data_IF_389335683347
#
_entry.id   IF_389335683347
#
_cell.length_a   1.000
_cell.length_b   1.000
_cell.length_c   1.000
_cell.angle_alpha   90.00
_cell.angle_beta   90.00
_cell.angle_gamma   90.00
#
_symmetry.space_group_name_H-M   'P 1'
#
loop_
_entity.id
_entity.type
_entity.pdbx_description
1 polymer ?
#
# COMPACT_ATOMS: atom_id res chain seq x y z
N UNK A 1 20.30 -11.04 7.02
CA UNK A 1 20.50 -9.85 7.23
C UNK A 1 20.01 -9.30 8.07
N UNK A 2 20.21 -8.13 8.77
CA UNK A 2 19.77 -7.04 9.84
C UNK A 2 18.51 -6.31 8.70
N UNK A 3 17.58 -6.34 9.60
CA UNK A 3 16.41 -5.10 8.52
C UNK A 3 17.40 -3.78 8.28
N UNK A 4 18.17 -3.00 9.14
CA UNK A 4 18.25 -1.84 9.44
C UNK A 4 19.99 -2.09 9.00
N UNK A 5 20.44 -2.78 8.68
CA UNK A 5 22.13 -2.89 8.25
C UNK A 5 22.65 -1.41 7.75
N UNK A 6 22.30 -0.99 7.18
CA UNK A 6 22.97 0.66 6.54
C UNK A 6 22.92 1.51 7.69
N UNK A 7 21.43 1.70 8.37
CA UNK A 7 21.78 2.46 9.79
C UNK A 7 22.87 2.28 10.24
N UNK A 8 23.06 1.30 10.65
CA UNK A 8 23.53 0.78 11.41
C UNK A 8 25.62 0.78 11.14
N UNK A 9 25.85 0.38 9.71
CA UNK A 9 26.97 0.39 8.81
C UNK A 9 27.15 1.98 8.88
N UNK A 10 26.45 3.43 8.74
CA UNK A 10 26.68 4.02 8.23
C UNK A 10 27.33 5.14 8.82
N UNK A 11 29.13 5.67 8.13
CA UNK A 11 29.79 6.61 8.69
C UNK A 11 30.06 7.73 8.23
N UNK A 12 29.12 8.02 6.98
CA UNK A 12 28.84 8.95 6.32
C UNK A 12 27.63 9.69 6.69
N UNK A 13 27.28 10.38 7.67
CA UNK A 13 26.38 11.98 8.15
C UNK A 13 25.62 12.78 7.09
N UNK A 14 24.98 11.75 6.17
CA UNK A 14 24.28 12.96 5.35
C UNK A 14 23.35 13.38 5.36
N UNK A 15 23.98 15.00 5.76
CA UNK A 15 22.59 15.76 6.32
C UNK A 15 20.88 16.09 5.45
N UNK A 16 20.06 15.64 6.24
CA UNK A 16 18.66 15.67 5.97
C UNK A 16 18.80 14.27 5.54
N UNK A 17 19.06 13.41 5.75
CA UNK A 17 18.77 12.24 5.03
C UNK A 17 17.62 11.51 5.24
N UNK A 18 16.57 11.64 6.24
CA UNK A 18 15.19 11.53 6.88
C UNK A 18 14.44 13.10 6.70
N UNK A 19 13.56 13.40 5.80
CA UNK A 19 13.23 14.39 6.07
C UNK A 19 11.21 14.73 6.05
N UNK A 20 10.94 15.02 7.50
CA UNK A 20 9.58 14.66 7.30
C UNK A 20 8.51 16.29 7.26
N UNK A 21 8.18 16.67 6.13
CA UNK A 21 7.71 18.36 6.51
C UNK A 21 9.21 19.16 6.02
N UNK A 22 8.94 19.94 7.00
CA UNK A 22 10.07 21.04 7.03
C UNK A 22 11.08 20.68 7.70
N UNK A 23 11.07 19.17 8.74
CA UNK A 23 11.96 18.88 9.62
C UNK A 23 12.83 18.24 9.26
N UNK A 24 14.42 18.44 9.51
CA UNK A 24 14.90 16.69 8.82
C UNK A 24 15.97 16.54 10.10
N UNK A 25 16.35 14.93 10.21
CA UNK A 25 17.91 14.15 10.81
C UNK A 25 18.40 13.71 9.58
N UNK A 26 20.15 13.70 10.27
CA UNK A 26 20.84 13.30 9.62
C UNK A 26 20.90 11.78 9.78
N UNK A 27 21.48 10.74 8.81
CA UNK A 27 21.96 9.38 9.78
C UNK A 27 21.90 9.02 10.90
N UNK A 28 23.30 10.05 11.60
CA UNK A 28 23.65 10.21 12.84
C UNK A 28 22.56 10.02 13.55
N UNK A 29 22.02 11.46 13.30
CA UNK A 29 20.73 12.07 14.83
C UNK A 29 19.89 11.12 14.47
N UNK A 30 19.35 10.46 13.09
CA UNK A 30 18.44 9.12 13.10
C UNK A 30 18.57 8.09 14.11
N UNK A 31 20.18 7.59 13.63
CA UNK A 31 20.17 6.71 14.50
C UNK A 31 20.46 6.38 16.23
N UNK A 32 21.23 7.79 16.42
CA UNK A 32 21.60 8.14 18.50
C UNK A 32 20.07 8.61 18.68
N UNK A 33 19.18 9.28 17.75
CA UNK A 33 17.71 9.40 18.68
C UNK A 33 16.83 8.12 18.49
N UNK A 34 16.98 7.44 17.79
CA UNK A 34 16.76 5.63 17.87
C UNK A 34 16.77 4.79 18.80
N UNK A 35 18.31 4.93 18.94
CA UNK A 35 18.77 3.92 19.96
C UNK A 35 18.36 4.54 21.63
N UNK A 36 18.54 5.79 21.35
CA UNK A 36 17.84 6.20 22.71
C UNK A 36 16.38 6.21 23.15
N UNK A 37 15.75 5.93 21.80
CA UNK A 37 14.74 5.76 22.44
C UNK A 37 14.24 4.12 22.92
N UNK A 38 15.32 3.35 22.29
CA UNK A 38 15.62 2.00 21.85
C UNK A 38 15.69 1.60 23.93
N UNK A 39 16.99 2.41 24.43
CA UNK A 39 17.32 2.17 25.66
C UNK A 39 16.31 2.13 26.71
N UNK A 40 15.06 3.05 26.58
CA UNK A 40 13.91 3.12 26.91
C UNK A 40 13.03 1.68 27.31
N UNK A 41 12.90 1.57 25.80
CA UNK A 41 11.81 -0.19 25.65
C UNK A 41 12.48 -1.15 26.46
N UNK A 42 13.32 -1.71 27.11
CA UNK A 42 14.09 -2.68 27.55
C UNK A 42 12.99 -3.81 28.30
N UNK A 43 13.05 -5.32 27.33
CA UNK A 43 12.09 -5.89 27.90
C UNK A 43 11.01 -5.99 26.92
N UNK A 44 10.38 -4.87 26.72
CA UNK A 44 9.34 -4.43 25.78
C UNK A 44 9.45 -5.78 24.69
N UNK A 45 8.17 -6.59 24.72
CA UNK A 45 8.01 -7.27 23.65
C UNK A 45 7.41 -6.14 22.19
N UNK A 46 6.31 -5.52 22.91
CA UNK A 46 5.21 -5.04 21.66
C UNK A 46 5.66 -3.52 21.99
N UNK A 47 5.50 -2.84 21.30
CA UNK A 47 5.25 -1.37 21.38
C UNK A 47 4.54 -0.58 20.65
N UNK A 48 3.27 0.30 20.37
CA UNK A 48 2.35 0.89 19.60
C UNK A 48 2.90 2.43 19.24
N UNK A 49 2.54 2.71 18.27
CA UNK A 49 3.60 4.34 17.92
C UNK A 49 2.57 4.70 17.47
N UNK A 50 1.73 5.88 17.46
CA UNK A 50 1.07 6.85 17.09
C UNK A 50 1.53 7.42 15.28
N UNK A 51 0.78 6.42 14.25
CA UNK A 51 1.52 6.97 12.85
C UNK A 51 1.25 8.18 12.03
N UNK A 52 1.27 9.30 12.93
CA UNK A 52 1.38 10.59 12.17
C UNK A 52 2.57 10.52 11.38
N UNK A 53 2.85 11.34 10.46
CA UNK A 53 3.73 11.67 9.40
C UNK A 53 4.47 12.83 9.62
N UNK A 54 5.52 12.66 11.08
CA UNK A 54 6.57 13.13 11.95
C UNK A 54 8.09 12.21 11.77
N UNK A 55 8.80 12.94 12.65
CA UNK A 55 10.04 12.63 12.84
C UNK A 55 9.64 11.56 13.86
N UNK A 56 9.20 11.84 14.99
CA UNK A 56 8.83 11.54 15.88
C UNK A 56 8.52 9.52 16.19
N UNK A 57 7.47 9.84 14.76
CA UNK A 57 7.20 8.10 14.32
C UNK A 57 8.29 7.63 13.85
N UNK A 58 8.72 8.12 12.73
CA UNK A 58 10.19 7.78 12.44
C UNK A 58 10.97 6.98 13.44
N UNK A 59 11.36 7.93 14.40
CA UNK A 59 12.46 7.41 15.45
C UNK A 59 11.65 6.76 16.39
N UNK A 60 10.32 6.48 16.56
CA UNK A 60 9.74 5.79 17.28
C UNK A 60 9.96 3.79 16.51
N UNK A 61 9.69 4.07 15.15
CA UNK A 61 9.43 2.76 15.11
C UNK A 61 10.86 2.52 14.69
N UNK A 62 11.87 3.44 14.37
CA UNK A 62 13.07 2.54 14.20
C UNK A 62 13.99 2.18 15.56
N UNK A 63 13.63 3.18 16.77
CA UNK A 63 13.58 2.91 18.10
C UNK A 63 13.07 1.50 18.56
N UNK A 64 11.74 0.99 18.20
CA UNK A 64 11.30 -0.35 18.74
C UNK A 64 11.87 -1.31 17.77
N UNK A 65 12.20 -1.14 16.91
CA UNK A 65 13.13 -1.85 15.86
C UNK A 65 14.55 -2.46 16.47
N UNK A 66 15.20 -1.69 16.90
CA UNK A 66 16.08 -1.23 17.13
C UNK A 66 16.22 -2.82 19.33
N UNK A 67 15.62 -1.94 19.59
CA UNK A 67 15.27 -2.78 20.90
C UNK A 67 14.33 -4.11 20.85
N UNK A 68 14.41 -4.77 19.35
CA UNK A 68 13.99 -6.06 19.19
C UNK A 68 12.06 -6.33 19.25
N UNK A 69 11.51 -5.11 19.81
CA UNK A 69 10.05 -4.94 19.87
C UNK A 69 9.39 -4.84 18.71
N UNK A 70 8.10 -6.09 18.93
CA UNK A 70 7.76 -5.55 17.35
C UNK A 70 6.59 -4.03 17.63
N UNK A 71 6.78 -3.40 16.40
CA UNK A 71 5.84 -2.08 16.67
C UNK A 71 4.94 -1.84 16.02
N UNK A 72 3.92 -0.81 16.57
CA UNK A 72 2.58 -1.73 16.17
C UNK A 72 1.75 0.06 16.27
N UNK A 73 2.05 0.40 14.84
CA UNK A 73 1.43 1.50 14.04
C UNK A 73 0.01 2.04 14.17
N UNK A 74 -0.50 2.82 14.90
CA UNK A 74 -1.94 3.16 15.46
C UNK A 74 -1.95 4.45 14.33
N UNK A 75 -3.32 4.35 13.15
CA UNK A 75 -3.85 5.22 12.78
C UNK A 75 -4.21 6.82 13.68
N UNK A 76 -3.53 7.73 13.13
CA UNK A 76 -3.70 8.80 14.10
C UNK A 76 -5.05 9.52 14.22
N UNK A 77 -6.34 8.77 13.03
CA UNK A 77 -7.62 9.31 13.00
C UNK A 77 -8.33 8.32 13.32
N UNK A 78 -8.08 7.09 13.63
CA UNK A 78 -8.87 5.64 14.54
C UNK A 78 -9.43 6.57 15.58
N UNK A 79 -10.93 6.51 15.52
CA UNK A 79 -11.48 6.22 16.77
C UNK A 79 -11.55 5.90 17.51
N UNK A 80 -11.85 6.06 18.85
CA UNK A 80 -11.49 5.42 20.32
C UNK A 80 -11.86 3.95 20.03
N UNK A 81 -12.85 3.62 20.01
CA UNK A 81 -13.08 2.19 19.36
C UNK A 81 -12.27 1.25 18.81
N UNK A 82 -11.49 1.72 17.47
CA UNK A 82 -10.79 1.01 16.69
C UNK A 82 -9.34 1.31 17.73
N UNK A 83 -8.94 2.86 18.14
CA UNK A 83 -7.53 2.30 18.70
C UNK A 83 -7.88 1.40 20.25
N UNK A 84 -8.63 1.58 20.86
CA UNK A 84 -8.40 0.52 21.83
C UNK A 84 -8.53 -0.96 21.62
N UNK A 85 -9.20 -1.27 20.18
CA UNK A 85 -8.78 -2.44 19.95
C UNK A 85 -7.75 -3.25 19.33
N UNK A 86 -7.45 -1.59 18.65
CA UNK A 86 -5.69 -2.15 18.37
C UNK A 86 -5.02 -2.08 19.28
N UNK A 87 -5.09 -1.64 20.18
CA UNK A 87 -4.27 -1.57 21.75
C UNK A 87 -4.28 -2.67 22.42
N UNK A 88 -5.83 -3.53 22.90
CA UNK A 88 -5.72 -4.39 23.36
C UNK A 88 -5.69 -5.47 22.55
N UNK A 89 -5.85 -5.88 21.40
CA UNK A 89 -5.39 -6.94 20.55
C UNK A 89 -4.04 -7.48 20.20
N UNK A 90 -3.23 -5.76 20.19
CA UNK A 90 -2.03 -5.86 19.67
C UNK A 90 -0.99 -6.55 21.00
N UNK A 91 -2.01 -6.65 22.26
CA UNK A 91 -0.82 -6.57 23.74
C UNK A 91 0.05 -5.76 23.66
N UNK A 92 0.12 -4.54 23.21
CA UNK A 92 1.25 -3.54 22.96
C UNK A 92 1.53 -3.09 24.25
N UNK A 93 2.83 -3.25 25.25
CA UNK A 93 2.96 -2.97 26.93
C UNK A 93 3.40 -0.99 26.96
N UNK A 94 3.89 -1.01 25.40
CA UNK A 94 4.32 0.68 25.72
C UNK A 94 3.38 1.48 24.90
N UNK A 95 3.19 2.57 25.00
CA UNK A 95 2.51 3.50 23.91
C UNK A 95 4.07 4.39 23.48
N UNK A 96 4.70 4.98 22.92
CA UNK A 96 5.94 5.78 22.19
C UNK A 96 4.68 6.90 21.73
N UNK A 97 4.72 8.51 22.01
CA UNK A 97 4.10 9.50 22.05
C UNK A 97 4.84 10.60 22.15
N UNK A 98 4.74 11.35 21.66
CA UNK A 98 5.33 13.17 21.48
C UNK A 98 5.39 13.64 22.68
N UNK A 99 6.39 14.12 23.22
CA UNK A 99 6.06 15.05 24.46
C UNK A 99 4.94 15.97 24.70
N UNK A 100 4.26 15.93 25.46
CA UNK A 100 2.45 15.84 25.87
C UNK A 100 1.58 15.96 25.38
N UNK A 101 1.61 14.91 24.44
CA UNK A 101 0.03 13.99 23.79
C UNK A 101 -0.14 13.31 25.87
N UNK A 102 -1.75 14.31 25.56
CA UNK A 102 -2.22 13.85 26.69
C UNK A 102 -2.30 11.92 26.78
N UNK A 103 -2.45 11.99 28.42
CA UNK A 103 -2.68 10.28 28.62
C UNK A 103 -3.75 10.03 28.18
N UNK A 104 -3.45 8.73 26.77
CA UNK A 104 -4.93 8.26 26.17
C UNK A 104 -5.73 7.70 27.64
N UNK A 105 -6.67 6.71 27.34
CA UNK A 105 -7.74 6.35 28.26
C UNK A 105 -6.90 5.82 29.09
N UNK A 106 -7.82 5.44 30.57
CA UNK A 106 -6.74 4.63 31.49
C UNK A 106 -7.12 3.00 30.98
N UNK A 107 -7.29 2.81 29.51
CA UNK A 107 -7.14 1.22 28.91
C UNK A 107 -5.84 1.35 28.23
N UNK A 108 -5.00 2.73 28.24
CA UNK A 108 -4.14 2.57 27.18
C UNK A 108 -2.75 2.21 27.43
N UNK A 109 -1.57 2.00 27.31
CA UNK A 109 -0.58 1.18 28.00
C UNK A 109 0.23 2.49 28.27
N UNK A 110 1.65 2.59 29.32
CA UNK A 110 2.28 3.19 29.21
C UNK A 110 3.01 4.53 28.55
N UNK A 111 3.25 5.40 29.12
CA UNK A 111 3.41 6.60 27.48
C UNK A 111 4.76 6.45 27.74
N UNK A 112 6.00 6.52 27.07
CA UNK A 112 7.31 6.69 26.46
C UNK A 112 7.28 8.01 25.59
N UNK A 113 7.44 9.21 26.48
CA UNK A 113 7.94 10.00 25.73
C UNK A 113 9.06 10.20 24.25
N UNK A 114 8.24 10.63 23.18
CA UNK A 114 9.53 10.76 21.96
C UNK A 114 10.01 11.73 22.36
N UNK A 115 11.13 11.85 22.83
CA UNK A 115 12.26 13.09 22.18
C UNK A 115 13.24 13.57 21.77
N UNK A 116 13.10 14.16 20.26
CA UNK A 116 13.91 13.66 19.23
C UNK A 116 15.51 14.99 19.97
N UNK A 117 15.34 15.03 20.89
CA UNK A 117 16.93 15.69 20.91
C UNK A 117 17.54 14.82 22.25
N UNK A 118 16.97 13.64 22.43
CA UNK A 118 17.95 12.55 23.24
C UNK A 118 18.78 12.02 22.20
N UNK A 119 19.92 11.77 22.43
CA UNK A 119 21.05 10.93 21.97
C UNK A 119 21.63 9.69 22.79
N UNK A 120 21.79 8.45 22.08
CA UNK A 120 22.16 7.40 22.61
C UNK A 120 23.50 7.37 21.69
N UNK A 121 24.54 6.28 21.95
CA UNK A 121 25.84 5.76 21.26
C UNK A 121 25.33 4.15 21.54
N UNK A 122 25.08 3.63 22.29
CA UNK A 122 24.62 2.42 23.03
C UNK A 122 24.32 1.27 21.76
N UNK A 123 24.84 0.31 21.42
CA UNK A 123 25.06 -1.20 21.02
C UNK A 123 24.09 -2.21 21.46
N UNK A 124 23.20 -2.15 20.67
CA UNK A 124 21.51 -3.06 20.82
C UNK A 124 21.87 -4.27 20.41
N UNK A 125 21.50 -5.59 20.69
CA UNK A 125 22.02 -7.17 20.03
C UNK A 125 20.89 -6.79 18.85
N UNK A 126 21.77 -7.40 17.73
CA UNK A 126 20.83 -7.47 16.07
C UNK A 126 19.86 -8.84 16.78
N UNK A 127 18.39 -8.02 16.63
CA UNK A 127 17.19 -9.02 16.65
C UNK A 127 17.22 -10.34 15.97
N UNK A 128 16.64 -11.35 16.00
CA UNK A 128 16.26 -12.74 15.27
C UNK A 128 15.45 -12.15 13.70
N UNK A 129 16.35 -12.50 12.59
CA UNK A 129 15.09 -12.46 11.17
C UNK A 129 14.22 -13.02 11.62
N UNK A 130 13.55 -14.10 12.68
CA UNK A 130 11.94 -14.42 12.39
C UNK A 130 11.49 -14.17 13.06
N UNK A 131 11.84 -12.70 14.27
CA UNK A 131 11.60 -11.94 15.06
C UNK A 131 10.34 -11.33 14.34
N UNK A 132 9.23 -10.39 14.97
CA UNK A 132 8.35 -9.74 14.77
C UNK A 132 9.00 -8.45 14.48
N UNK A 133 9.09 -7.87 13.41
CA UNK A 133 9.09 -6.24 13.31
C UNK A 133 7.62 -5.60 13.53
N UNK A 134 6.98 -6.03 12.89
CA UNK A 134 5.42 -4.81 11.97
C UNK A 134 4.56 -5.72 13.04
N UNK A 135 3.22 -5.29 13.78
CA UNK A 135 2.27 -5.69 13.65
C UNK A 135 1.10 -4.62 13.14
N UNK A 136 0.71 -4.71 11.77
CA UNK A 136 -0.24 -4.24 10.68
C UNK A 136 -1.60 -4.33 10.75
N UNK A 137 -2.55 -3.54 11.33
CA UNK A 137 -4.01 -3.68 11.05
C UNK A 137 -4.59 -3.45 9.86
N UNK A 138 -5.52 -4.77 9.77
CA UNK A 138 -6.47 -4.26 8.24
C UNK A 138 -7.35 -4.27 8.51
N UNK A 139 -7.98 -3.49 7.82
CA UNK A 139 -10.10 -3.25 7.83
C UNK A 139 -10.17 -4.60 6.65
N UNK A 140 -10.44 -5.76 7.59
CA UNK A 140 -11.29 -6.30 7.04
C UNK A 140 -12.70 -6.21 6.16
N UNK A 141 -13.28 -6.83 5.13
CA UNK A 141 -14.51 -6.60 4.86
C UNK A 141 -15.43 -6.67 5.92
N UNK A 142 -15.38 -7.87 6.75
CA UNK A 142 -16.22 -7.84 7.71
C UNK A 142 -15.54 -8.34 9.33
N UNK A 143 -16.30 -7.59 10.35
CA UNK A 143 -15.57 -7.22 11.34
C UNK A 143 -14.63 -6.66 11.66
N UNK A 144 -13.99 -6.59 13.38
CA UNK A 144 -12.80 -5.89 13.85
C UNK A 144 -11.34 -6.08 12.83
N UNK A 145 -10.54 -4.83 13.01
CA UNK A 145 -9.28 -5.10 12.38
C UNK A 145 -8.32 -6.16 12.80
N UNK A 146 -8.18 -6.57 11.50
CA UNK A 146 -7.10 -7.83 12.15
C UNK A 146 -5.50 -7.38 11.94
N UNK A 147 -4.82 -8.00 13.16
CA UNK A 147 -3.53 -7.49 13.23
C UNK A 147 -2.32 -8.45 12.40
N UNK A 148 -1.89 -7.85 10.87
CA UNK A 148 -0.90 -8.73 10.43
C UNK A 148 0.26 -8.51 10.98
N UNK A 149 1.16 -10.22 10.97
CA UNK A 149 2.16 -10.37 11.65
C UNK A 149 3.39 -10.58 10.82
N UNK A 150 4.35 -9.21 10.93
CA UNK A 150 5.49 -9.43 9.56
C UNK A 150 6.49 -9.22 10.46
N UNK A 151 7.42 -10.75 10.09
CA UNK A 151 8.96 -10.52 10.67
C UNK A 151 9.96 -9.67 9.96
N UNK A 152 11.26 -9.38 10.52
CA UNK A 152 12.07 -8.73 9.57
C UNK A 152 12.35 -9.52 8.82
N UNK A 153 12.67 -10.58 8.16
CA UNK A 153 12.85 -11.25 7.39
C UNK A 153 11.93 -11.14 6.16
N UNK A 154 10.90 -11.31 6.05
CA UNK A 154 9.47 -10.82 5.27
C UNK A 154 9.70 -9.72 4.76
N UNK A 155 9.57 -8.10 5.73
CA UNK A 155 10.21 -7.04 5.18
C UNK A 155 11.45 -6.66 4.97
N UNK A 156 12.61 -7.61 5.32
CA UNK A 156 13.81 -7.03 4.38
C UNK A 156 13.82 -8.01 3.06
N UNK A 157 13.31 -9.19 3.09
CA UNK A 157 12.99 -10.02 1.54
C UNK A 157 12.03 -8.88 0.13
N UNK A 158 11.73 -8.52 0.86
CA UNK A 158 10.16 -7.55 0.28
C UNK A 158 11.48 -6.03 -0.26
N UNK A 159 11.76 -5.68 0.44
CA UNK A 159 12.52 -4.53 0.50
C UNK A 159 13.68 -4.63 -0.78
N UNK A 160 14.79 -6.15 -0.51
CA UNK A 160 15.82 -6.34 -1.19
C UNK A 160 15.24 -6.44 -2.65
N UNK A 161 14.04 -7.46 -2.88
CA UNK A 161 13.78 -7.77 -4.15
C UNK A 161 12.97 -6.33 -4.62
N UNK A 162 12.67 -5.27 -4.14
CA UNK A 162 12.11 -4.02 -4.54
C UNK A 162 13.10 -3.09 -5.02
N UNK A 163 14.62 -3.04 -3.99
CA UNK A 163 15.71 -2.96 -4.21
C UNK A 163 16.56 -3.02 -6.23
N UNK A 164 16.33 -4.65 -6.47
CA UNK A 164 16.48 -5.36 -7.64
C UNK A 164 15.40 -4.53 -8.65
N UNK A 165 14.45 -4.94 -8.29
CA UNK A 165 13.30 -4.69 -9.80
C UNK A 165 13.28 -3.19 -9.94
N UNK A 166 13.63 -2.26 -8.65
CA UNK A 166 13.73 -0.42 -9.21
C UNK A 166 15.12 0.03 -9.09
N UNK A 167 16.56 -0.99 -9.59
CA UNK A 167 17.32 0.08 -9.45
C UNK A 167 17.91 0.33 -8.53
N UNK A 168 17.18 0.47 -6.88
CA UNK A 168 17.19 1.34 -5.83
C UNK A 168 18.53 1.51 -5.52
N UNK A 169 19.16 2.25 -5.81
CA UNK A 169 20.43 2.93 -4.89
C UNK A 169 20.21 4.16 -3.42
N UNK A 170 21.71 3.88 -2.84
CA UNK A 170 21.72 4.77 -2.03
C UNK A 170 21.77 6.93 -2.31
N UNK A 171 22.45 6.77 -4.20
CA UNK A 171 22.20 7.85 -3.95
C UNK A 171 20.52 8.04 -4.53
N UNK A 172 19.64 7.57 -4.41
CA UNK A 172 18.32 7.93 -4.48
C UNK A 172 17.74 8.57 -3.61
N UNK A 173 16.82 9.77 -3.62
CA UNK A 173 15.57 10.27 -3.12
C UNK A 173 14.16 9.79 -2.95
N UNK A 174 13.76 9.39 -2.32
CA UNK A 174 12.52 8.93 -2.30
C UNK A 174 11.42 10.15 -1.68
N UNK A 175 10.43 10.51 -2.67
CA UNK A 175 9.41 11.47 -1.83
C UNK A 175 8.12 10.61 -1.75
N UNK A 176 7.15 10.88 -1.02
CA UNK A 176 5.77 10.48 -0.94
C UNK A 176 5.34 11.32 0.40
N UNK A 177 3.78 10.95 0.53
CA UNK A 177 3.04 11.60 1.38
C UNK A 177 2.11 10.58 2.15
N UNK A 178 2.28 9.24 1.96
CA UNK A 178 1.63 8.04 2.52
C UNK A 178 1.58 8.08 3.61
N UNK A 179 0.52 7.54 4.72
CA UNK A 179 0.35 7.34 5.71
C UNK A 179 1.51 5.93 5.91
N UNK A 180 1.90 6.52 7.22
CA UNK A 180 2.97 5.32 7.92
C UNK A 180 2.08 4.50 8.85
N UNK A 181 1.10 4.02 9.05
CA UNK A 181 0.38 3.31 9.39
C UNK A 181 -0.14 1.88 7.77
N UNK A 182 0.56 2.15 7.18
CA UNK A 182 0.19 1.24 5.97
C UNK A 182 1.97 0.72 5.23
N UNK A 183 1.90 -0.28 4.81
CA UNK A 183 2.87 -0.95 4.09
C UNK A 183 3.26 -0.25 3.18
N UNK A 184 2.42 0.60 2.35
CA UNK A 184 2.84 1.62 1.26
C UNK A 184 3.70 2.90 1.95
N UNK A 185 3.19 3.51 2.98
CA UNK A 185 3.63 4.57 3.55
C UNK A 185 4.87 4.15 4.44
N UNK A 186 4.89 3.19 5.50
CA UNK A 186 5.60 2.57 6.53
C UNK A 186 7.26 2.03 5.79
N UNK A 187 6.67 0.65 5.42
CA UNK A 187 7.61 -0.20 5.21
C UNK A 187 8.33 -0.30 3.99
N UNK A 188 7.65 0.61 2.54
CA UNK A 188 7.98 1.07 1.05
C UNK A 188 8.76 2.10 1.44
N UNK A 189 8.08 3.37 2.25
CA UNK A 189 8.26 4.69 2.25
C UNK A 189 9.39 5.15 3.25
N UNK A 190 9.08 4.17 4.46
CA UNK A 190 10.62 4.31 5.58
C UNK A 190 11.92 3.73 5.79
N UNK A 191 10.96 2.25 5.84
CA UNK A 191 12.12 1.19 5.95
C UNK A 191 12.79 0.93 4.84
N UNK A 192 12.29 1.34 3.05
CA UNK A 192 12.76 0.85 1.96
C UNK A 192 14.20 2.04 2.12
N UNK A 193 14.02 3.39 2.01
CA UNK A 193 15.03 4.42 2.42
C UNK A 193 16.34 3.59 3.23
N UNK A 194 15.96 3.75 4.58
CA UNK A 194 16.99 3.19 5.45
C UNK A 194 17.03 1.77 5.57
N UNK A 195 16.67 0.66 4.30
CA UNK A 195 17.52 -0.51 4.21
C UNK A 195 18.52 -0.66 2.88
N UNK A 196 18.21 0.39 1.73
CA UNK A 196 18.73 1.04 0.91
C UNK A 196 20.17 1.73 1.11
N UNK A 197 19.60 2.70 2.23
CA UNK A 197 20.38 3.55 2.18
C UNK A 197 19.92 4.79 1.59
N UNK A 198 19.31 5.14 0.97
CA UNK A 198 18.64 6.55 0.21
C UNK A 198 17.93 7.31 1.29
N UNK A 199 17.92 8.61 0.28
CA UNK A 199 17.08 9.65 1.09
C UNK A 199 15.73 9.68 1.22
N UNK A 200 15.07 10.14 2.41
CA UNK A 200 13.59 10.39 2.57
C UNK A 200 13.59 11.13 1.94
N UNK A 201 11.92 11.95 1.24
CA UNK A 201 11.49 13.07 1.93
C UNK A 201 9.69 13.00 1.80
N UNK A 202 9.57 12.60 3.20
CA UNK A 202 8.07 12.80 3.61
C UNK A 202 7.64 14.15 3.01
N UNK A 203 6.43 14.49 2.09
CA UNK A 203 6.05 15.96 1.98
C UNK A 203 4.48 15.97 3.05
N UNK A 204 4.42 15.16 3.82
CA UNK A 204 3.21 15.36 4.56
C UNK A 204 2.00 15.18 3.86
N UNK A 205 0.71 15.71 3.97
CA UNK A 205 -0.43 15.47 3.07
C UNK A 205 -0.16 15.58 1.89
N UNK A 206 -0.21 14.30 0.92
CA UNK A 206 -0.50 13.94 -0.33
C UNK A 206 -0.89 15.26 -1.67
N UNK A 207 -0.14 16.42 -1.88
CA UNK A 207 -0.89 17.12 -2.43
C UNK A 207 0.38 17.38 -3.77
N UNK A 208 -0.06 18.22 -4.87
CA UNK A 208 0.65 17.63 -6.66
C UNK A 208 1.67 18.86 -6.06
N UNK A 209 1.74 20.51 -5.09
CA UNK A 209 2.49 21.11 -5.11
C UNK A 209 3.37 20.74 -4.53
N UNK A 210 3.33 20.23 -3.26
CA UNK A 210 4.48 19.35 -2.58
C UNK A 210 5.09 18.22 -3.20
N UNK A 211 4.54 17.71 -4.01
CA UNK A 211 5.34 16.79 -4.71
C UNK A 211 5.98 17.06 -5.75
N UNK A 212 5.37 18.28 -6.46
CA UNK A 212 6.48 19.02 -7.36
C UNK A 212 7.56 19.81 -6.85
N UNK A 213 7.60 20.03 -5.64
CA UNK A 213 8.63 20.97 -4.80
C UNK A 213 9.67 19.84 -4.06
N UNK A 214 9.30 18.56 -4.07
CA UNK A 214 10.26 17.87 -3.21
C UNK A 214 11.51 17.47 -3.70
N UNK A 215 12.07 17.77 -5.58
CA UNK A 215 12.65 17.12 -6.26
C UNK A 215 13.72 16.24 -5.90
N UNK A 216 12.91 14.87 -6.24
CA UNK A 216 13.35 13.53 -6.11
C UNK A 216 13.71 12.83 -6.85
N UNK A 217 14.01 11.83 -6.91
CA UNK A 217 14.60 10.63 -7.65
C UNK A 217 13.41 9.87 -8.33
N UNK A 218 12.21 9.55 -7.06
CA UNK A 218 11.39 8.66 -7.07
C UNK A 218 10.22 9.20 -6.21
N UNK A 219 9.37 8.62 -6.67
CA UNK A 219 7.81 9.33 -6.07
C UNK A 219 7.25 8.13 -6.28
N UNK A 220 6.52 8.10 -4.59
CA UNK A 220 5.48 7.29 -4.60
C UNK A 220 3.85 7.53 -4.39
N UNK A 221 3.19 7.61 -4.59
CA UNK A 221 1.96 7.74 -4.77
C UNK A 221 1.17 6.56 -5.12
N UNK A 222 -0.46 6.84 -4.72
CA UNK A 222 -1.36 5.71 -4.85
C UNK A 222 -2.28 6.71 -6.00
N UNK A 223 -3.06 5.76 -6.82
CA UNK A 223 -3.90 6.73 -8.20
C UNK A 223 -4.65 7.64 -7.90
N UNK A 224 -5.03 8.28 -6.75
CA UNK A 224 -5.90 9.25 -6.57
C UNK A 224 -4.81 10.40 -6.68
N UNK A 225 -3.70 10.37 -6.17
CA UNK A 225 -2.63 11.81 -5.81
C UNK A 225 -1.92 11.66 -7.45
N UNK A 226 -2.25 10.81 -7.66
CA UNK A 226 -1.40 10.60 -9.69
C UNK A 226 -2.81 11.16 -10.66
N UNK A 227 -3.54 10.76 -10.17
CA UNK A 227 -4.64 11.67 -11.10
C UNK A 227 -4.75 13.38 -10.72
N UNK A 228 -4.46 13.66 -9.32
CA UNK A 228 -4.75 15.12 -8.81
C UNK A 228 -3.11 15.68 -9.51
N UNK A 229 -2.01 15.20 -9.92
CA UNK A 229 -1.10 15.74 -10.16
C UNK A 229 -1.02 15.93 -11.79
N UNK A 230 -1.56 14.70 -12.05
CA UNK A 230 -1.91 14.54 -13.90
C UNK A 230 -3.22 15.89 -14.51
N UNK A 231 -4.16 16.19 -13.55
CA UNK A 231 -4.54 16.88 -13.84
C UNK A 231 -4.07 18.94 -13.55
N UNK A 232 -3.13 18.74 -12.85
CA UNK A 232 -1.96 20.15 -13.11
C UNK A 232 -0.77 19.80 -13.88
N UNK A 233 -1.02 20.65 -14.63
CA UNK A 233 -0.12 19.91 -15.83
C UNK A 233 1.53 20.58 -15.02
N UNK A 234 1.69 21.38 -14.65
CA UNK A 234 2.93 22.21 -14.09
C UNK A 234 3.61 21.44 -13.18
N UNK A 235 2.79 20.84 -11.75
CA UNK A 235 3.35 19.65 -11.10
C UNK A 235 3.91 18.74 -11.46
N UNK A 236 2.72 18.22 -13.00
CA UNK A 236 3.31 17.04 -13.46
C UNK A 236 4.74 17.26 -14.01
N UNK A 237 4.94 18.14 -14.67
CA UNK A 237 6.01 18.57 -15.62
C UNK A 237 7.47 19.15 -14.37
N UNK A 238 7.09 18.86 -13.41
CA UNK A 238 8.17 19.29 -12.13
C UNK A 238 8.76 18.25 -11.87
N UNK A 239 8.22 17.12 -12.04
CA UNK A 239 8.49 15.46 -11.70
C UNK A 239 9.45 14.96 -12.75
N UNK A 240 9.93 15.63 -13.82
CA UNK A 240 10.35 15.43 -15.22
C UNK A 240 11.55 14.89 -15.29
N UNK A 241 12.60 15.31 -13.92
CA UNK A 241 13.64 14.82 -13.14
C UNK A 241 13.96 13.70 -12.27
N UNK A 242 12.30 13.02 -12.39
CA UNK A 242 12.54 11.75 -11.48
C UNK A 242 12.90 10.77 -12.82
N UNK A 243 13.18 9.44 -11.97
CA UNK A 243 13.88 8.40 -12.95
C UNK A 243 12.61 7.38 -12.71
N UNK A 244 11.62 6.89 -11.62
CA UNK A 244 10.14 6.42 -11.03
C UNK A 244 9.42 7.12 -10.71
N UNK A 245 8.12 6.94 -10.91
CA UNK A 245 6.95 7.34 -10.60
C UNK A 245 5.87 5.85 -10.20
N UNK A 246 5.92 5.33 -8.84
CA UNK A 246 5.57 4.19 -8.79
C UNK A 246 4.36 4.50 -7.96
N UNK A 247 3.30 4.03 -8.88
CA UNK A 247 1.94 3.87 -7.72
C UNK A 247 1.84 2.51 -7.70
N UNK A 248 0.73 2.06 -6.75
CA UNK A 248 0.04 0.80 -6.20
C UNK A 248 -1.20 1.19 -5.24
N UNK A 249 -1.34 -0.02 -4.75
CA UNK A 249 -2.84 -0.15 -3.80
C UNK A 249 -4.08 -0.29 -4.48
N UNK A 250 -4.24 0.62 -5.36
CA UNK A 250 -4.91 -0.39 -6.73
C UNK A 250 -4.18 0.13 -8.12
N UNK A 251 -5.56 -0.26 -8.90
CA UNK A 251 -5.22 0.09 -10.59
C UNK A 251 -5.03 1.23 -11.16
N UNK A 252 -4.14 1.79 -11.64
CA UNK A 252 -3.90 3.10 -11.81
C UNK A 252 -4.43 3.36 -13.63
N UNK A 253 -5.77 4.19 -13.77
CA UNK A 253 -6.49 4.46 -14.61
C UNK A 253 -5.69 4.52 -15.90
N UNK A 254 -5.98 3.98 -16.98
CA UNK A 254 -5.44 3.84 -18.05
C UNK A 254 -4.94 5.60 -18.92
N UNK A 255 -6.04 6.52 -18.94
CA UNK A 255 -5.82 7.34 -18.84
C UNK A 255 -5.16 8.76 -17.98
N UNK A 256 -4.85 7.96 -16.73
CA UNK A 256 -3.77 8.78 -15.55
C UNK A 256 -2.67 7.99 -16.03
N UNK A 257 -2.09 7.10 -16.51
CA UNK A 257 -1.40 6.69 -16.95
C UNK A 257 -0.97 7.32 -18.32
N UNK A 258 -1.00 7.40 -18.98
CA UNK A 258 -0.83 8.50 -19.97
C UNK A 258 -0.47 9.62 -20.16
N UNK A 259 -1.98 10.21 -19.26
CA UNK A 259 -1.00 11.71 -19.08
C UNK A 259 0.05 11.86 -18.06
N UNK A 260 0.28 11.50 -17.77
CA UNK A 260 1.93 11.30 -16.59
C UNK A 260 2.65 11.04 -17.58
N UNK A 261 2.45 10.10 -18.29
CA UNK A 261 3.59 9.44 -19.77
C UNK A 261 3.96 10.69 -20.28
N UNK A 262 2.81 11.22 -21.03
CA UNK A 262 2.72 12.97 -21.52
C UNK A 262 3.70 14.03 -21.26
N UNK A 263 3.15 14.32 -19.83
CA UNK A 263 3.36 15.31 -19.12
C UNK A 263 5.18 15.21 -18.71
N UNK A 264 5.29 14.15 -18.00
CA UNK A 264 6.68 13.69 -17.44
C UNK A 264 7.73 13.12 -18.22
N UNK A 265 7.53 12.42 -19.10
CA UNK A 265 8.44 11.74 -19.84
C UNK A 265 8.13 10.47 -19.47
N UNK A 266 7.42 10.04 -18.45
CA UNK A 266 8.20 8.70 -17.45
C UNK A 266 6.58 8.04 -17.48
N UNK A 267 7.02 6.86 -18.15
CA UNK A 267 6.01 5.54 -17.90
C UNK A 267 6.05 4.80 -16.35
N UNK A 268 4.64 5.36 -16.08
CA UNK A 268 4.74 4.82 -14.35
C UNK A 268 4.89 3.17 -14.18
N UNK A 269 5.48 3.54 -12.83
CA UNK A 269 5.86 1.89 -13.03
C UNK A 269 4.69 1.48 -11.33
N UNK A 270 3.57 -0.09 -11.55
CA UNK A 270 2.81 -0.16 -11.06
C UNK A 270 2.84 -1.80 -10.37
N UNK A 271 3.05 -1.83 -9.25
CA UNK A 271 3.08 -2.91 -8.15
C UNK A 271 1.86 -2.99 -7.94
N UNK A 272 1.97 -4.54 -7.03
CA UNK A 272 0.85 -5.26 -6.82
C UNK A 272 1.28 -5.62 -5.15
N UNK A 273 0.20 -5.96 -4.50
CA UNK A 273 0.70 -6.93 -2.76
C UNK A 273 -0.34 -6.13 -1.53
N UNK A 274 -0.63 -6.49 -0.89
CA UNK A 274 -1.41 -6.65 0.31
C UNK A 274 -0.95 -6.42 1.05
N UNK A 275 -0.93 -6.28 2.38
CA UNK A 275 -0.42 -6.08 4.13
C UNK A 275 0.35 -7.55 4.51
N UNK A 276 -0.54 -8.79 3.98
CA UNK A 276 0.07 -10.34 4.38
C UNK A 276 0.99 -10.91 3.05
N UNK A 277 0.88 -9.69 2.04
CA UNK A 277 2.04 -10.86 1.32
C UNK A 277 2.91 -9.56 0.93
N UNK A 278 3.51 -8.18 1.39
CA UNK A 278 3.81 -7.31 1.24
C UNK A 278 3.87 -7.08 -0.13
N UNK A 279 4.97 -6.45 -1.10
CA UNK A 279 4.64 -6.02 -2.60
C UNK A 279 5.53 -7.51 -2.96
N UNK A 280 4.86 -8.45 -4.03
CA UNK A 280 4.65 -9.61 -4.09
C UNK A 280 5.04 -10.00 -5.92
N UNK A 281 4.56 -8.81 -6.70
CA UNK A 281 4.38 -8.44 -7.60
C UNK A 281 4.99 -7.41 -8.73
N UNK A 282 5.80 -6.56 -9.54
CA UNK A 282 5.94 -5.17 -9.61
C UNK A 282 6.89 -5.37 -10.77
N UNK A 283 6.27 -4.16 -11.63
CA UNK A 283 6.76 -4.04 -12.99
C UNK A 283 8.59 -3.55 -12.51
N UNK A 284 9.26 -3.68 -13.43
CA UNK A 284 10.95 -3.20 -13.45
C UNK A 284 11.29 -2.23 -13.92
N UNK A 285 12.26 -1.29 -13.45
CA UNK A 285 12.79 -0.71 -14.10
C UNK A 285 13.45 -0.54 -15.28
N UNK A 286 14.19 -1.58 -15.68
CA UNK A 286 14.60 -1.36 -16.92
C UNK A 286 13.76 -2.53 -17.73
N UNK A 287 12.06 -2.76 -16.87
CA UNK A 287 11.13 -3.26 -18.17
C UNK A 287 10.43 -2.71 -18.84
N UNK A 288 9.11 -3.40 -19.72
CA UNK A 288 8.38 -2.87 -20.23
C UNK A 288 7.08 -2.72 -19.57
N UNK A 289 6.82 -1.22 -19.24
CA UNK A 289 5.42 -0.85 -18.15
C UNK A 289 4.65 -0.35 -18.66
N UNK A 290 2.95 -1.31 -18.93
CA UNK A 290 2.43 -1.34 -19.40
C UNK A 290 1.19 -1.09 -19.18
N UNK A 291 0.04 -0.04 -19.41
CA UNK A 291 -1.00 0.40 -18.31
C UNK A 291 -1.92 -0.64 -18.34
N UNK A 292 -2.38 -1.03 -16.65
CA UNK A 292 -3.21 -1.66 -15.67
C UNK A 292 -2.45 -3.35 -16.04
N UNK A 293 -0.60 -3.13 -15.92
CA UNK A 293 -0.24 -4.36 -15.77
C UNK A 293 0.60 -4.04 -14.43
N UNK A 294 1.34 -4.78 -13.61
CA UNK A 294 1.16 -4.91 -12.67
C UNK A 294 3.23 -5.56 -12.10
N UNK A 295 3.43 -5.67 -13.64
CA UNK A 295 5.05 -6.41 -13.96
C UNK A 295 4.68 -8.30 -13.42
N UNK A 296 6.31 -8.49 -12.92
CA UNK A 296 6.53 -10.01 -12.61
C UNK A 296 6.32 -10.13 -11.30
N UNK A 297 6.38 -11.08 -10.55
CA UNK A 297 7.09 -11.93 -9.23
C UNK A 297 8.64 -11.57 -8.95
N UNK A 298 8.65 -10.85 -7.77
CA UNK A 298 9.70 -10.26 -7.08
C UNK A 298 10.20 -11.29 -7.30
N UNK A 299 12.23 -11.67 -6.71
CA UNK A 299 12.83 -12.67 -6.96
C UNK A 299 12.46 -13.18 -5.41
N UNK A 300 12.55 -14.57 -5.50
CA UNK A 300 11.54 -15.41 -3.96
C UNK A 300 10.82 -15.78 -3.72
N UNK A 301 9.78 -14.68 -4.82
CA UNK A 301 7.80 -14.57 -4.81
C UNK A 301 8.04 -15.76 -5.79
N UNK A 302 6.66 -16.53 -6.07
CA UNK A 302 6.03 -17.35 -7.15
C UNK A 302 4.46 -17.08 -6.48
N UNK A 303 4.01 -17.53 -7.89
CA UNK A 303 2.83 -16.80 -7.96
C UNK A 303 1.97 -17.61 -8.74
N UNK A 304 0.83 -18.35 -8.60
CA UNK A 304 -0.03 -19.18 -9.68
C UNK A 304 -1.80 -18.50 -9.77
N UNK A 305 -2.31 -18.89 -10.71
CA UNK A 305 -3.56 -17.97 -11.22
C UNK A 305 -4.25 -19.75 -11.20
N UNK A 306 -5.54 -19.90 -10.22
CA UNK A 306 -5.99 -21.18 -9.73
C UNK A 306 -7.74 -20.96 -10.43
N UNK A 307 -8.13 -22.56 -10.44
CA UNK A 307 -9.42 -22.31 -10.89
C UNK A 307 -10.56 -22.48 -9.75
N UNK A 308 -11.75 -22.39 -9.50
CA UNK A 308 -12.47 -22.73 -8.49
C UNK A 308 -12.18 -24.01 -7.47
N UNK A 309 -11.58 -25.14 -8.28
CA UNK A 309 -11.10 -25.68 -7.50
C UNK A 309 -10.08 -26.08 -6.75
N UNK A 310 -8.84 -25.21 -7.56
CA UNK A 310 -7.89 -24.80 -7.18
C UNK A 310 -6.77 -25.45 -8.29
N UNK A 311 -7.17 -26.08 -9.55
CA UNK A 311 -6.24 -26.19 -10.31
C UNK A 311 -5.97 -25.08 -11.25
N UNK A 312 -4.22 -25.67 -11.49
CA UNK A 312 -3.73 -24.47 -12.44
C UNK A 312 -4.20 -24.36 -13.66
N UNK A 313 -4.35 -22.61 -13.66
CA UNK A 313 -4.50 -21.84 -15.05
C UNK A 313 -3.52 -21.76 -15.99
N UNK A 314 -3.90 -21.89 -17.54
CA UNK A 314 -3.40 -21.64 -18.64
C UNK A 314 -3.25 -20.27 -18.62
N UNK A 315 -1.71 -19.05 -19.34
CA UNK A 315 -1.69 -18.25 -19.71
C UNK A 315 -2.90 -17.81 -20.24
N UNK A 316 -3.16 -16.11 -19.50
CA UNK A 316 -4.34 -15.21 -20.11
C UNK A 316 -5.72 -15.61 -18.99
N UNK A 317 -5.96 -17.02 -19.03
CA UNK A 317 -6.98 -17.27 -18.76
C UNK A 317 -7.12 -16.63 -16.80
N UNK A 318 -8.45 -16.27 -16.45
CA UNK A 318 -8.81 -15.46 -15.36
C UNK A 318 -8.72 -16.67 -13.89
N UNK A 319 -8.39 -16.15 -12.93
CA UNK A 319 -8.49 -16.99 -11.70
C UNK A 319 -8.36 -16.82 -10.33
N UNK A 320 -8.20 -17.38 -9.53
CA UNK A 320 -7.54 -16.58 -8.06
C UNK A 320 -6.22 -16.38 -8.11
N UNK A 321 -5.41 -15.59 -7.82
CA UNK A 321 -4.17 -15.59 -7.48
C UNK A 321 -4.13 -16.34 -6.36
N UNK A 322 -2.91 -16.89 -6.26
CA UNK A 322 -2.21 -17.52 -4.71
C UNK A 322 -0.59 -17.56 -5.14
N UNK A 323 0.02 -16.62 -4.06
CA UNK A 323 1.18 -16.22 -3.54
C UNK A 323 2.15 -17.52 -2.82
N UNK A 324 3.27 -17.45 -3.01
CA UNK A 324 4.28 -18.00 -2.10
C UNK A 324 5.96 -17.76 -2.24
N UNK A 325 6.06 -17.27 -0.91
CA UNK A 325 7.70 -16.64 -1.30
C UNK A 325 7.90 -16.26 0.29
N UNK A 326 8.93 -15.58 0.86
CA UNK A 326 9.62 -15.25 1.71
C UNK A 326 9.17 -13.76 2.08
N UNK A 327 8.05 -13.19 1.02
CA UNK A 327 7.40 -11.72 1.90
C UNK A 327 6.17 -11.82 2.42
N UNK A 328 5.62 -13.07 2.47
CA UNK A 328 4.58 -13.92 3.41
C UNK A 328 4.92 -13.31 4.53
N UNK A 329 3.33 -12.40 5.28
CA UNK A 329 2.87 -12.94 6.63
C UNK A 329 3.15 -13.71 7.50
N UNK A 330 3.48 -14.22 8.87
CA UNK A 330 3.55 -14.97 9.73
C UNK A 330 2.14 -15.58 10.23
N UNK A 331 1.59 -14.32 9.99
CA UNK A 331 -0.31 -14.71 9.80
C UNK A 331 -0.86 -13.77 10.67
N UNK A 332 -1.91 -13.81 10.98
CA UNK A 332 -3.25 -13.23 11.79
C UNK A 332 -3.09 -13.13 13.27
N UNK A 333 -2.88 -12.22 13.87
CA UNK A 333 -2.43 -11.84 15.37
C UNK A 333 -4.14 -12.70 16.04
N UNK A 334 -3.42 -13.55 17.06
CA UNK A 334 -4.52 -14.33 17.55
C UNK A 334 -5.78 -14.62 16.82
N UNK A 335 -5.57 -15.25 15.77
CA UNK A 335 -6.63 -15.02 14.71
C UNK A 335 -6.15 -16.49 13.97
N UNK A 336 -5.75 -18.07 14.45
CA UNK A 336 -5.52 -18.94 13.68
C UNK A 336 -6.75 -19.15 12.60
N UNK A 337 -7.91 -19.54 12.93
CA UNK A 337 -9.40 -19.81 12.14
C UNK A 337 -9.05 -18.91 10.82
N UNK A 338 -8.49 -17.37 11.35
CA UNK A 338 -8.36 -16.81 9.57
C UNK A 338 -7.58 -17.25 8.59
N UNK A 339 -6.05 -17.36 9.62
CA UNK A 339 -4.93 -18.05 9.18
C UNK A 339 -5.16 -19.22 8.28
N UNK A 340 -5.79 -20.08 8.77
CA UNK A 340 -6.45 -21.42 7.95
C UNK A 340 -7.05 -21.07 7.08
N UNK A 341 -8.09 -20.01 6.79
CA UNK A 341 -8.99 -19.76 5.78
C UNK A 341 -8.12 -19.41 4.29
N UNK A 342 -6.97 -18.99 4.96
CA UNK A 342 -6.05 -18.30 4.24
C UNK A 342 -4.79 -19.07 3.14
N UNK A 343 -5.13 -20.09 3.55
CA UNK A 343 -3.45 -20.87 3.32
C UNK A 343 -4.21 -22.38 2.34
N UNK A 344 -3.52 -22.85 1.67
CA UNK A 344 -4.08 -24.23 0.80
C UNK A 344 -3.06 -24.92 1.20
N UNK A 345 -3.30 -26.70 1.47
CA UNK A 345 -3.07 -27.33 1.72
C UNK A 345 -1.27 -28.13 1.47
N UNK A 346 -1.19 -27.13 0.36
CA UNK A 346 0.20 -27.14 -0.11
C UNK A 346 0.99 -26.07 0.03
N UNK A 347 0.48 -24.86 1.06
CA UNK A 347 1.04 -23.86 1.32
C UNK A 347 1.10 -22.91 0.58
N UNK A 348 0.37 -22.83 -0.01
CA UNK A 348 0.22 -20.95 -1.00
C UNK A 348 -1.16 -20.45 -0.23
N UNK A 349 -0.33 -18.78 -0.37
CA UNK A 349 -1.76 -18.00 0.61
C UNK A 349 -2.76 -17.43 -0.46
N UNK A 350 -3.57 -17.82 -0.38
CA UNK A 350 -5.37 -17.39 -1.04
C UNK A 350 -4.98 -15.61 -0.74
N UNK A 351 -4.79 -14.81 -1.77
CA UNK A 351 -5.09 -13.23 -1.97
C UNK A 351 -6.17 -12.66 -1.69
N UNK A 352 -6.98 -13.92 -2.52
CA UNK A 352 -9.09 -13.36 -2.63
C UNK A 352 -8.99 -12.63 -3.77
N UNK A 353 -7.86 -12.00 -4.65
CA UNK A 353 -7.72 -11.09 -5.98
C UNK A 353 -7.90 -12.43 -7.00
N UNK A 354 -8.30 -12.01 -8.32
CA UNK A 354 -8.24 -12.60 -9.31
C UNK A 354 -7.60 -11.68 -10.53
N UNK A 355 -6.93 -12.33 -11.12
CA UNK A 355 -5.67 -11.96 -12.26
C UNK A 355 -5.50 -12.92 -12.97
N UNK A 356 -4.79 -12.13 -13.93
CA UNK A 356 -4.19 -13.06 -15.51
C UNK A 356 -2.83 -13.05 -15.68
N UNK A 357 -2.27 -13.75 -16.07
CA UNK A 357 -1.12 -13.89 -16.43
C UNK A 357 -0.61 -13.83 -17.77
N UNK A 358 0.02 -12.74 -18.56
CA UNK A 358 0.05 -12.77 -19.87
C UNK A 358 1.27 -14.14 -20.06
N UNK A 359 1.57 -14.23 -21.27
CA UNK A 359 2.71 -15.47 -21.65
C UNK A 359 4.05 -14.74 -21.45
N UNK A 360 4.59 -13.59 -20.96
CA UNK A 360 5.65 -13.25 -20.93
C UNK A 360 5.89 -13.27 -19.01
N UNK A 361 4.92 -13.40 -18.39
CA UNK A 361 4.66 -13.39 -17.09
C UNK A 361 4.02 -12.11 -16.72
N UNK A 362 3.72 -10.99 -17.42
CA UNK A 362 2.61 -10.07 -16.64
C UNK A 362 2.17 -10.11 -16.09
N UNK A 363 1.50 -9.40 -14.95
CA UNK A 363 0.21 -9.97 -13.94
C UNK A 363 -0.45 -8.41 -14.31
N UNK A 364 -1.70 -8.82 -14.64
CA UNK A 364 -2.84 -8.09 -14.88
C UNK A 364 -3.89 -8.61 -13.42
N UNK A 365 -4.13 -7.66 -12.28
CA UNK A 365 -5.18 -7.28 -11.13
C UNK A 365 -6.46 -7.40 -11.88
N UNK A 366 -6.98 -8.06 -12.02
CA UNK A 366 -8.89 -7.84 -12.15
C UNK A 366 -9.53 -7.23 -11.16
N UNK A 367 -8.74 -7.43 -9.97
CA UNK A 367 -9.93 -7.28 -8.42
C UNK A 367 -10.09 -8.14 -7.38
N UNK A 368 -11.10 -7.95 -6.64
CA UNK A 368 -11.33 -8.58 -5.80
C UNK A 368 -12.22 -9.84 -6.03
N UNK A 369 -11.95 -11.09 -5.54
CA UNK A 369 -13.26 -12.23 -6.06
C UNK A 369 -14.59 -11.58 -5.92
N UNK A 370 -14.72 -11.32 -4.17
CA UNK A 370 -15.34 -10.56 -3.39
C UNK A 370 -16.23 -9.45 -3.81
N UNK A 371 -16.15 -8.53 -4.45
CA UNK A 371 -16.36 -7.33 -5.25
C UNK A 371 -16.28 -6.41 -6.21
N UNK A 372 -15.18 -7.25 -6.81
CA UNK A 372 -14.51 -7.01 -8.12
C UNK A 372 -14.75 -7.52 -9.43
N UNK A 373 -14.88 -9.06 -9.03
CA UNK A 373 -15.49 -9.78 -10.04
C UNK A 373 -17.34 -9.97 -9.99
N UNK A 374 -18.04 -9.53 -11.15
CA UNK A 374 -18.82 -9.81 -11.63
C UNK A 374 -19.74 -10.80 -12.27
N UNK A 375 -20.16 -11.78 -11.49
CA UNK A 375 -21.40 -13.00 -12.40
C UNK A 375 -22.43 -12.89 -13.00
N UNK A 376 -22.28 -12.59 -13.72
CA UNK A 376 -23.61 -11.92 -14.29
C UNK A 376 -23.90 -13.00 -16.26
N UNK A 377 -24.79 -13.28 -16.33
CA UNK A 377 -25.54 -14.11 -17.05
C UNK A 377 -24.38 -15.26 -17.60
N UNK A 378 -23.79 -15.71 -16.49
CA UNK A 378 -22.72 -17.03 -17.24
C UNK A 378 -20.86 -16.36 -17.24
N UNK A 379 -20.92 -14.55 -17.28
CA UNK A 379 -19.96 -14.17 -17.39
C UNK A 379 -19.08 -14.29 -16.54
N UNK A 380 -17.98 -14.02 -16.08
CA UNK A 380 -17.45 -13.60 -14.81
C UNK A 380 -16.51 -11.93 -15.70
N UNK A 381 -16.94 -11.02 -14.92
CA UNK A 381 -16.58 -9.48 -15.39
C UNK A 381 -15.87 -8.55 -14.45
N UNK A 382 -14.66 -8.34 -15.27
CA UNK A 382 -13.99 -7.17 -14.21
C UNK A 382 -14.50 -6.03 -13.65
N UNK A 383 -15.14 -5.54 -12.54
CA UNK A 383 -15.80 -3.94 -12.64
C UNK A 383 -14.12 -2.92 -13.10
N UNK A 384 -12.32 -3.12 -13.02
CA UNK A 384 -11.66 -2.34 -13.50
C UNK A 384 -11.84 -2.27 -14.82
N UNK A 385 -12.46 -3.01 -15.83
CA UNK A 385 -12.18 -2.77 -17.26
C UNK A 385 -13.50 -1.93 -17.55
N UNK A 386 -14.20 -1.89 -16.50
CA UNK A 386 -15.40 -1.28 -17.30
C UNK A 386 -15.45 0.18 -16.64
N UNK A 387 -14.85 -0.05 -15.52
CA UNK A 387 -14.19 1.39 -15.30
C UNK A 387 -13.22 2.01 -15.83
N UNK A 388 -12.28 1.34 -16.24
CA UNK A 388 -11.48 2.23 -17.05
C UNK A 388 -11.87 2.67 -18.34
N UNK A 389 -12.88 1.72 -19.15
CA UNK A 389 -13.84 2.57 -20.20
C UNK A 389 -14.56 3.64 -20.04
N UNK A 390 -15.30 3.17 -18.59
CA UNK A 390 -16.55 4.61 -18.30
C UNK A 390 -15.00 5.93 -18.26
N UNK A 391 -14.23 5.55 -17.61
CA UNK A 391 -12.90 7.07 -17.27
C UNK A 391 -12.73 7.71 -18.33
N UNK A 392 -12.51 6.43 -19.89
CA UNK A 392 -11.72 7.02 -21.02
C UNK A 392 -13.03 8.61 -21.72
N UNK A 393 -14.77 8.78 -20.63
CA UNK A 393 -16.02 9.20 -21.56
C UNK A 393 -14.98 10.89 -20.67
N UNK A 394 -15.00 11.72 -21.43
CA UNK A 394 -14.37 13.18 -21.33
C UNK A 394 -15.40 13.99 -20.38
N UNK A 395 -16.70 13.43 -19.84
CA UNK A 395 -17.75 13.93 -18.88
C UNK A 395 -17.36 13.47 -17.43
N UNK A 396 -16.64 12.23 -17.51
CA UNK A 396 -16.74 11.26 -16.73
C UNK A 396 -15.25 11.59 -15.64
N UNK A 397 -15.27 11.51 -14.59
CA UNK A 397 -14.27 12.15 -13.70
C UNK A 397 -13.95 10.86 -13.06
N UNK A 398 -14.60 10.52 -12.16
CA UNK A 398 -14.49 8.96 -11.25
C UNK A 398 -15.79 8.16 -11.45
N UNK A 399 -15.69 6.72 -11.87
CA UNK A 399 -16.14 5.92 -11.94
C UNK A 399 -16.10 4.53 -10.69
N UNK A 400 -16.98 3.67 -10.15
CA UNK A 400 -16.83 2.79 -9.46
C UNK A 400 -17.96 1.70 -9.94
N UNK A 401 -17.81 0.39 -10.12
CA UNK A 401 -18.62 -0.85 -11.15
C UNK A 401 -18.76 -1.41 -9.84
N UNK A 402 -19.84 -2.18 -9.71
CA UNK A 402 -20.02 -3.38 -8.63
C UNK A 402 -21.72 -4.56 -9.34
N UNK A 403 -21.16 -5.39 -9.14
CA UNK A 403 -22.54 -6.28 -9.82
C UNK A 403 -23.58 -5.72 -8.05
N UNK A 404 -25.31 -5.67 -8.66
CA UNK A 404 -26.10 -5.67 -8.17
C UNK A 404 -27.02 -6.79 -8.34
N UNK A 405 -27.39 -7.31 -7.23
CA UNK A 405 -28.51 -8.47 -7.60
C UNK A 405 -29.45 -8.11 -8.70
N UNK A 406 -29.14 -9.28 -9.64
CA UNK A 406 -30.49 -9.46 -10.42
C UNK A 406 -31.19 -10.70 -10.89
N UNK A 407 -32.69 -10.43 -11.23
CA UNK A 407 -33.46 -12.36 -10.74
C UNK A 407 -33.04 -13.14 -11.82
N UNK A 408 -32.67 -13.15 -13.38
CA UNK A 408 -31.99 -13.69 -14.30
C UNK A 408 -30.59 -13.79 -14.45
N UNK A 409 -30.18 -13.05 -14.28
CA UNK A 409 -28.42 -12.56 -13.97
C UNK A 409 -27.78 -13.60 -13.47
N UNK A 410 -27.94 -13.35 -12.07
CA UNK A 410 -27.58 -13.78 -11.04
C UNK A 410 -26.87 -12.34 -10.41
N UNK A 411 -26.50 -11.51 -10.88
CA UNK A 411 -25.75 -9.97 -11.16
C UNK A 411 -26.11 -9.24 -12.25
N UNK A 412 -26.13 -8.37 -11.96
CA UNK A 412 -25.82 -6.81 -12.99
C UNK A 412 -24.71 -6.06 -12.56
N UNK A 413 -24.25 -5.57 -13.91
CA UNK A 413 -23.43 -4.81 -13.61
C UNK A 413 -23.90 -3.23 -13.85
N UNK A 414 -23.48 -2.80 -12.62
CA UNK A 414 -24.24 -1.33 -12.63
C UNK A 414 -23.12 -0.05 -11.97
N UNK A 415 -22.57 0.77 -12.46
CA UNK A 415 -21.61 1.57 -12.20
C UNK A 415 -21.96 2.91 -11.42
N UNK A 416 -21.54 3.50 -10.99
CA UNK A 416 -21.76 4.42 -10.19
C UNK A 416 -20.73 5.87 -10.98
N UNK A 417 -21.12 6.87 -11.03
CA UNK A 417 -20.44 7.37 -12.04
C UNK A 417 -20.52 9.36 -11.42
N UNK A 418 -19.11 9.91 -11.24
CA UNK A 418 -18.95 11.26 -10.54
C UNK A 418 -18.59 12.32 -12.29
N UNK A 419 -19.38 12.73 -12.38
CA UNK A 419 -18.96 13.53 -14.07
C UNK A 419 -19.85 14.59 -13.96
N UNK A 420 -19.88 15.44 -14.85
CA UNK A 420 -20.65 16.70 -15.74
C UNK A 420 -21.31 16.61 -16.91
N UNK A 421 -22.51 16.74 -17.10
CA UNK A 421 -22.85 16.96 -17.86
C UNK A 421 -22.74 15.66 -18.71
N UNK A 422 -23.39 14.48 -18.52
CA UNK A 422 -23.58 13.58 -18.77
C UNK A 422 -24.80 12.73 -18.80
N UNK A 423 -25.33 11.94 -19.76
CA UNK A 423 -26.22 11.36 -19.14
C UNK A 423 -25.93 9.58 -18.99
N UNK A 424 -27.08 8.68 -18.36
CA UNK A 424 -26.84 7.82 -17.63
C UNK A 424 -26.73 6.73 -19.45
N UNK A 425 -27.79 6.96 -20.07
CA UNK A 425 -28.09 6.53 -21.66
C UNK A 425 -26.48 6.73 -22.05
N UNK A 426 -25.94 8.12 -22.15
CA UNK A 426 -24.68 7.85 -23.04
C UNK A 426 -23.80 7.43 -22.37
N UNK A 427 -23.24 7.22 -21.16
CA UNK A 427 -22.81 6.37 -20.66
C UNK A 427 -22.90 4.88 -21.18
N UNK A 428 -23.93 4.11 -20.58
CA UNK A 428 -23.93 2.37 -21.31
C UNK A 428 -23.59 2.75 -22.75
N UNK A 429 -23.84 3.54 -23.64
CA UNK A 429 -23.60 3.54 -25.11
C UNK A 429 -22.33 3.65 -25.13
N UNK A 430 -21.75 4.45 -24.75
CA UNK A 430 -20.36 4.79 -24.92
C UNK A 430 -19.49 3.63 -24.31
N UNK A 431 -19.83 2.63 -22.93
CA UNK A 431 -19.11 1.72 -22.85
C UNK A 431 -19.60 0.59 -24.01
N UNK A 432 -21.14 0.63 -24.37
CA UNK A 432 -21.49 -0.61 -25.47
C UNK A 432 -20.42 -0.50 -26.81
N UNK A 433 -19.49 0.57 -27.07
CA UNK A 433 -19.33 0.95 -28.07
C UNK A 433 -17.56 0.34 -28.25
N UNK A 434 -17.19 0.68 -26.51
CA UNK A 434 -15.81 0.37 -26.59
C UNK A 434 -15.22 -1.38 -25.66
N UNK A 435 -16.33 -2.28 -25.58
CA UNK A 435 -16.21 -2.86 -24.46
C UNK A 435 -17.63 -4.25 -25.09
N UNK A 436 -16.93 -5.27 -25.08
CA UNK A 436 -18.17 -6.75 -25.35
C UNK A 436 -19.54 -6.13 -24.52
N UNK A 437 -20.44 -6.80 -25.29
CA UNK A 437 -22.17 -6.63 -24.83
C UNK A 437 -22.03 -6.86 -23.26
N UNK A 438 -21.68 -8.25 -22.98
CA UNK A 438 -21.92 -8.52 -21.76
C UNK A 438 -21.28 -7.50 -20.66
N UNK A 439 -20.58 -6.84 -21.00
CA UNK A 439 -19.68 -5.93 -19.99
C UNK A 439 -20.59 -4.66 -19.78
N UNK A 440 -21.27 -4.39 -20.67
CA UNK A 440 -22.21 -3.15 -20.93
C UNK A 440 -23.13 -2.92 -19.04
N UNK A 441 -22.64 -1.56 -19.08
CA UNK A 441 -23.62 -1.59 -17.68
C UNK A 441 -24.90 -1.43 -17.76
N UNK A 442 -25.69 -2.40 -17.50
CA UNK A 442 -27.16 -2.25 -17.30
C UNK A 442 -27.79 -1.14 -16.48
N UNK A 443 -27.04 -0.48 -15.86
CA UNK A 443 -27.34 0.73 -15.11
C UNK A 443 -26.38 1.19 -14.65
N UNK A 444 -27.10 3.32 -15.09
CA UNK A 444 -26.06 3.85 -14.40
C UNK A 444 -26.06 4.97 -13.31
N UNK A 445 -25.63 5.22 -12.17
CA UNK A 445 -26.18 6.14 -11.19
C UNK A 445 -25.22 7.05 -10.92
N UNK A 446 -25.82 8.59 -11.19
CA UNK A 446 -25.12 9.83 -10.83
C UNK A 446 -24.99 10.40 -10.21
N UNK A 447 -23.69 10.21 -9.12
CA UNK A 447 -23.38 10.47 -7.49
C UNK A 447 -22.63 11.81 -7.71
N UNK A 448 -22.40 12.43 -6.36
CA UNK A 448 -21.78 13.58 -6.57
C UNK A 448 -20.51 13.52 -5.88
N UNK A 449 -20.22 12.15 -5.49
CA UNK A 449 -18.88 12.17 -4.54
C UNK A 449 -18.88 9.84 -4.72
N UNK A 450 -17.97 9.35 -4.76
CA UNK A 450 -17.67 8.16 -3.98
C UNK A 450 -17.31 7.82 -2.92
N UNK A 451 -17.89 6.91 -2.48
CA UNK A 451 -17.29 7.01 -0.77
C UNK A 451 -16.06 6.15 -0.57
N UNK A 452 -14.96 6.51 0.05
CA UNK A 452 -13.69 6.60 0.15
C UNK A 452 -13.43 6.30 1.54
N UNK A 453 -12.46 5.50 1.58
CA UNK A 453 -11.51 5.31 3.11
C UNK A 453 -10.49 5.90 3.34
N UNK A 454 -9.99 5.91 4.75
CA UNK A 454 -8.90 7.23 5.02
C UNK A 454 -7.50 7.18 3.79
N UNK A 455 -7.36 6.05 2.86
CA UNK A 455 -6.34 5.71 2.17
C UNK A 455 -6.66 6.15 1.15
N UNK A 456 -7.62 6.74 1.04
CA UNK A 456 -8.66 7.19 -1.04
C UNK A 456 -9.20 6.11 -1.50
N UNK A 457 -9.08 4.98 -1.36
CA UNK A 457 -9.76 4.01 -1.79
C UNK A 457 -11.34 3.53 -1.94
N UNK A 458 -11.36 3.58 -2.70
CA UNK A 458 -13.63 3.45 -2.75
C UNK A 458 -14.34 2.22 -1.67
N UNK A 459 -14.79 2.36 -1.46
CA UNK A 459 -15.34 1.42 -0.07
C UNK A 459 -16.89 1.03 -0.98
N UNK A 460 -16.32 -0.10 -2.16
CA UNK A 460 -17.56 -0.69 -3.19
C UNK A 460 -18.88 -0.89 -1.91
N UNK A 461 -18.59 -1.74 -1.21
CA UNK A 461 -19.57 -2.77 0.14
C UNK A 461 -20.75 -1.36 0.11
N UNK A 462 -20.10 0.06 0.39
CA UNK A 462 -21.27 0.72 0.56
C UNK A 462 -22.16 1.73 -0.71
N UNK A 463 -21.61 1.24 -1.71
CA UNK A 463 -22.36 1.74 -2.81
C UNK A 463 -23.71 0.57 -3.21
N UNK A 464 -23.51 -0.93 -2.45
CA UNK A 464 -24.25 -1.51 -2.90
C UNK A 464 -25.81 -1.55 -1.56
N UNK A 465 -25.58 -1.06 -0.38
CA UNK A 465 -26.08 -0.70 0.46
C UNK A 465 -27.59 0.40 0.56
N UNK A 466 -27.38 1.08 -0.56
CA UNK A 466 -28.24 2.34 -0.41
C UNK A 466 -28.85 2.26 -1.66
#
# INVERSE_FOLDING_TARGET
MSLLSRLAETTDDRPGAVRVGDRSLSWVELRRAATAVADDLRGAARVAVPATASLETVVGVVGGLLAGAAVVPVPPDAGPMERNHILRDSGAELLLAAPGTPDADAASPPVVPLDLARRSDRRHPEPDPAATALILYTSGTTGAPKGAVLSRHAIAACLDGLADAWAWTPDDVLAHGLPLFHVHGLVLGVLGPLRVGSRLRHVGRPHPERYAAAGASMYFGVPTIWSRIAAQPAAARALRGARLLVSGSAALPEPVFAALAGLTGHRPLERYGMTETLVTVSARADGVRRPGTVGVPLPGVRTRVVDEHGGPLPADAMGELQVRGGTLFDGYLNRPDADAATRTADGWFRTGDVATVDPDGAHRIVGRAATDLIKSGGYRIGAGEVEDALLAHPGVREAAVVGTPHPDLGQQVTAYVVGDGVAEAELIDFVARHLSAHKRPRQVRLVGALPRNAMGKVQKSRLTEA
#
